data_IF_543644021074
#
_entry.id   IF_543644021074
#
_cell.length_a   1.000
_cell.length_b   1.000
_cell.length_c   1.000
_cell.angle_alpha   90.00
_cell.angle_beta   90.00
_cell.angle_gamma   90.00
#
_symmetry.space_group_name_H-M   'P 1'
#
loop_
_entity.id
_entity.type
_entity.pdbx_description
1 polymer ?
#
# COMPACT_ATOMS: atom_id res chain seq x y z
N UNK A 1 4.09 -27.33 -13.37
CA UNK A 1 5.17 -26.83 -12.16
C UNK A 1 4.80 -25.66 -13.56
N UNK A 2 4.55 -24.09 -12.97
CA UNK A 2 4.50 -22.98 -13.27
C UNK A 2 4.74 -22.11 -12.35
N UNK A 3 6.36 -21.71 -11.67
CA UNK A 3 6.78 -20.94 -11.10
C UNK A 3 6.29 -19.84 -11.96
N UNK A 4 5.28 -18.88 -11.36
CA UNK A 4 4.93 -17.98 -11.77
C UNK A 4 5.97 -16.89 -10.80
N UNK A 5 7.14 -16.40 -11.34
CA UNK A 5 8.11 -15.21 -10.93
C UNK A 5 6.96 -14.46 -10.37
N UNK A 6 6.62 -14.29 -8.81
CA UNK A 6 5.88 -13.08 -9.01
C UNK A 6 7.43 -11.84 -8.45
N UNK A 7 7.22 -11.29 -9.52
CA UNK A 7 7.64 -10.03 -9.58
C UNK A 7 7.33 -9.45 -8.18
N UNK A 8 8.93 -9.23 -7.25
CA UNK A 8 8.69 -8.57 -6.03
C UNK A 8 8.12 -7.03 -6.54
N UNK A 9 7.15 -7.03 -6.38
CA UNK A 9 6.23 -5.53 -6.40
C UNK A 9 6.85 -4.70 -5.46
N UNK A 10 7.14 -3.29 -6.00
CA UNK A 10 7.63 -2.61 -4.87
C UNK A 10 6.96 -2.43 -3.98
N UNK A 11 7.16 -2.52 -2.40
CA UNK A 11 6.32 -2.97 -1.40
C UNK A 11 6.77 -1.37 -0.79
N UNK A 12 5.86 -0.07 -0.38
CA UNK A 12 6.17 1.04 0.15
C UNK A 12 5.33 0.64 1.75
N UNK A 13 5.33 1.28 2.88
CA UNK A 13 4.73 1.57 4.28
C UNK A 13 5.16 2.89 4.36
N UNK A 14 4.21 3.58 4.80
CA UNK A 14 4.04 4.92 5.50
C UNK A 14 3.14 4.22 6.88
N UNK A 15 3.62 5.44 7.97
CA UNK A 15 3.57 5.44 9.25
C UNK A 15 2.73 7.14 9.35
N UNK A 16 1.19 7.18 9.67
CA UNK A 16 1.02 8.09 10.55
C UNK A 16 0.39 7.96 11.86
N UNK A 17 -0.09 8.91 12.38
CA UNK A 17 -0.57 9.38 13.80
C UNK A 17 -2.27 8.79 13.84
N UNK A 18 -2.27 8.01 15.13
CA UNK A 18 -3.60 6.92 15.23
C UNK A 18 -4.78 8.05 15.54
N UNK A 19 -4.69 9.25 15.49
CA UNK A 19 -5.68 10.39 15.64
C UNK A 19 -6.15 10.89 14.14
N UNK A 20 -5.41 10.53 12.97
CA UNK A 20 -5.58 10.95 11.96
C UNK A 20 -6.48 10.20 10.79
N UNK A 21 -7.61 10.28 9.91
CA UNK A 21 -8.51 9.41 9.76
C UNK A 21 -8.39 9.90 7.61
N UNK A 22 -7.04 10.20 7.17
CA UNK A 22 -6.70 10.73 6.24
C UNK A 22 -5.05 10.61 5.72
N UNK A 23 -4.72 10.47 4.74
CA UNK A 23 -3.15 10.74 4.22
C UNK A 23 -2.94 10.42 2.96
N UNK A 24 -1.82 11.53 2.34
CA UNK A 24 -1.81 12.03 1.04
C UNK A 24 -0.40 10.77 0.75
N UNK A 25 -0.78 9.71 0.49
CA UNK A 25 0.97 9.04 -0.78
C UNK A 25 1.66 9.69 -1.93
N UNK A 26 2.84 9.61 -1.40
CA UNK A 26 3.69 10.78 -2.60
C UNK A 26 4.71 10.18 -3.09
N UNK A 27 5.24 10.05 -4.02
CA UNK A 27 6.43 9.40 -4.56
C UNK A 27 6.04 7.96 -5.78
N UNK A 28 4.64 8.20 -6.15
CA UNK A 28 4.39 7.19 -7.19
C UNK A 28 4.67 7.27 -8.57
N UNK A 29 4.96 6.32 -9.22
CA UNK A 29 5.23 6.25 -10.12
C UNK A 29 3.93 6.54 -11.56
N UNK A 30 4.21 7.55 -12.21
CA UNK A 30 3.32 7.57 -13.28
C UNK A 30 2.70 6.01 -14.01
N UNK A 31 1.88 6.77 -14.78
CA UNK A 31 1.19 5.60 -15.50
C UNK A 31 1.24 4.12 -14.75
N UNK A 32 1.22 3.98 -13.76
CA UNK A 32 1.18 2.19 -12.95
C UNK A 32 0.08 2.09 -12.00
N UNK A 33 -0.04 0.88 -11.71
CA UNK A 33 -1.12 -0.01 -11.28
C UNK A 33 -0.62 -0.18 -9.82
N UNK A 34 -1.29 0.15 -8.83
CA UNK A 34 -1.23 0.06 -7.03
C UNK A 34 -2.16 -0.55 -6.39
N UNK A 35 -1.95 -1.90 -5.35
CA UNK A 35 -2.99 -1.80 -4.92
C UNK A 35 -2.38 -1.59 -3.20
N UNK A 36 -3.33 -0.41 -2.66
CA UNK A 36 -3.05 -0.43 -1.14
C UNK A 36 -4.40 -0.79 -0.22
N UNK A 37 -3.36 -1.32 0.88
CA UNK A 37 -4.16 -1.47 2.40
C UNK A 37 -3.82 -1.23 3.26
N UNK A 38 -4.67 -0.68 4.47
CA UNK A 38 -4.35 -0.09 5.84
C UNK A 38 -4.19 -0.62 6.76
N UNK A 39 -3.19 -0.62 7.55
CA UNK A 39 -3.61 -1.80 8.72
C UNK A 39 -2.99 -0.42 10.12
N UNK A 40 -3.74 -0.89 11.14
CA UNK A 40 -3.42 -0.25 12.29
C UNK A 40 -2.57 -1.57 13.15
N UNK A 41 -1.54 -0.16 14.22
CA UNK A 41 -0.83 -0.95 15.01
C UNK A 41 -0.64 -0.34 15.94
N UNK A 42 0.25 -1.04 17.22
CA UNK A 42 0.50 -0.82 18.29
C UNK A 42 1.68 -1.44 19.00
N UNK A 43 2.64 -1.69 19.95
CA UNK A 43 3.38 -1.73 20.66
C UNK A 43 3.51 -3.35 20.35
N UNK A 44 2.62 -4.12 20.30
CA UNK A 44 2.65 -5.71 20.42
C UNK A 44 2.23 -6.36 19.27
N UNK A 45 2.30 -5.38 17.86
CA UNK A 45 2.45 -5.41 16.34
C UNK A 45 0.76 -5.61 15.59
N UNK A 46 0.90 -5.07 14.46
CA UNK A 46 -0.50 -5.56 13.43
C UNK A 46 -1.04 -5.78 13.48
N UNK A 47 -2.36 -4.90 13.41
CA UNK A 47 -3.56 -5.82 13.15
C UNK A 47 -3.61 -6.30 11.70
N UNK A 48 -5.53 -6.63 11.95
CA UNK A 48 -5.41 -7.17 10.53
C UNK A 48 -5.47 -5.88 9.11
N UNK A 49 -5.08 -6.52 8.04
CA UNK A 49 -4.89 -5.55 6.78
C UNK A 49 -6.53 -4.88 6.59
N UNK A 50 -6.93 -4.12 5.93
CA UNK A 50 -8.17 -3.78 5.26
C UNK A 50 -8.30 -4.58 4.25
N UNK A 51 -9.35 -4.38 3.24
CA UNK A 51 -9.42 -5.17 2.12
C UNK A 51 -8.73 -3.95 0.75
N UNK A 52 -8.17 -4.88 0.10
CA UNK A 52 -6.96 -3.90 -1.11
C UNK A 52 -7.83 -2.97 -2.02
N UNK A 53 -7.44 -1.82 -2.07
CA UNK A 53 -7.97 -0.71 -3.28
C UNK A 53 -7.22 -0.60 -4.42
N UNK A 54 -7.48 -0.79 -5.64
CA UNK A 54 -6.74 -0.96 -6.78
C UNK A 54 -6.92 0.27 -7.31
N UNK A 55 -5.64 0.97 -7.84
CA UNK A 55 -5.85 2.27 -8.21
C UNK A 55 -4.61 2.64 -9.89
N UNK A 56 -4.97 3.49 -10.55
CA UNK A 56 -4.01 3.99 -11.32
C UNK A 56 -3.67 5.12 -11.37
N UNK A 57 -2.57 5.65 -11.12
CA UNK A 57 -1.79 6.49 -11.44
C UNK A 57 -1.75 7.37 -12.52
N UNK A 58 -2.48 8.88 -12.54
CA UNK A 58 -2.36 9.58 -13.96
C UNK A 58 -0.63 9.53 -14.81
N UNK A 59 -0.56 10.11 -16.24
CA UNK A 59 0.45 9.89 -17.06
C UNK A 59 1.28 11.41 -16.29
N UNK A 60 0.64 12.40 -16.09
CA UNK A 60 1.20 13.72 -15.51
C UNK A 60 0.40 14.34 -16.42
#
# INVERSE_FOLDING_TARGET
>A
LQDSKKTHGEKHTLTFSGERNHAVVTGLRPFSEYSLIVMAFNSRGNGPGSHPVSFKTPEG
#
